data_IF_349971982885
#
_entry.id   IF_349971982885
#
_cell.length_a   1.000
_cell.length_b   1.000
_cell.length_c   1.000
_cell.angle_alpha   90.00
_cell.angle_beta   90.00
_cell.angle_gamma   90.00
#
_symmetry.space_group_name_H-M   'P 1'
#
loop_
_entity.id
_entity.type
_entity.pdbx_description
1 polymer ?
#
# COMPACT_ATOMS: atom_id res chain seq x y z
N UNK A 1 -5.35 -11.06 -13.55
CA UNK A 1 -5.35 -11.60 -12.40
C UNK A 1 -3.93 -11.49 -12.16
N UNK A 2 -3.99 -10.75 -10.47
CA UNK A 2 -2.71 -10.06 -9.88
C UNK A 2 -1.59 -11.25 -9.74
N UNK A 3 -2.09 -12.51 -9.90
CA UNK A 3 -0.89 -13.68 -9.59
C UNK A 3 -0.28 -13.69 -10.94
N UNK A 4 -0.76 -12.99 -11.96
CA UNK A 4 0.58 -12.55 -13.38
C UNK A 4 0.96 -11.36 -14.09
N UNK A 5 0.36 -10.93 -12.51
CA UNK A 5 1.13 -8.77 -12.65
C UNK A 5 2.49 -9.15 -12.84
N UNK A 6 3.04 -8.55 -14.44
CA UNK A 6 4.66 -8.38 -14.54
C UNK A 6 4.37 -7.02 -14.61
N UNK A 7 5.98 -6.17 -13.90
CA UNK A 7 6.31 -5.18 -13.85
C UNK A 7 7.12 -4.79 -15.54
N UNK A 8 6.14 -3.40 -16.11
CA UNK A 8 6.68 -2.83 -17.66
C UNK A 8 7.57 -2.81 -17.23
N UNK A 9 8.73 -2.53 -16.66
CA UNK A 9 10.29 -2.04 -16.35
C UNK A 9 11.19 -2.93 -15.60
N UNK A 10 10.45 -4.63 -15.61
CA UNK A 10 11.38 -5.56 -15.59
C UNK A 10 11.77 -6.15 -16.74
N UNK A 11 12.67 -7.00 -17.33
CA UNK A 11 12.97 -7.69 -18.18
C UNK A 11 12.15 -8.76 -18.02
N UNK A 12 11.77 -9.61 -18.60
CA UNK A 12 10.59 -10.80 -18.89
C UNK A 12 10.50 -11.98 -17.32
N UNK A 13 11.78 -12.03 -16.82
CA UNK A 13 11.79 -13.42 -15.90
C UNK A 13 12.16 -12.92 -14.89
N UNK A 14 12.52 -11.11 -14.35
CA UNK A 14 12.22 -10.35 -13.06
C UNK A 14 11.14 -10.57 -12.12
N UNK A 15 10.85 -11.67 -11.47
CA UNK A 15 9.87 -11.23 -10.51
C UNK A 15 9.37 -9.95 -10.15
N UNK A 16 8.24 -8.83 -9.76
CA UNK A 16 7.71 -8.05 -8.98
C UNK A 16 8.04 -8.48 -7.71
N UNK A 17 8.17 -7.99 -6.66
CA UNK A 17 8.80 -8.46 -5.22
C UNK A 17 7.34 -7.99 -4.57
N UNK A 18 7.00 -7.02 -4.70
CA UNK A 18 5.63 -6.21 -3.95
C UNK A 18 4.58 -5.81 -5.25
N UNK A 19 3.52 -6.36 -5.78
CA UNK A 19 2.67 -5.92 -6.25
C UNK A 19 1.85 -5.39 -5.85
N UNK A 20 1.22 -3.78 -5.59
CA UNK A 20 0.42 -2.85 -5.30
C UNK A 20 -0.84 -2.52 -6.37
N UNK A 21 -1.75 -2.79 -5.23
CA UNK A 21 -3.41 -2.09 -6.08
C UNK A 21 -3.23 -0.82 -5.32
N UNK A 22 -3.43 0.23 -6.39
CA UNK A 22 -4.68 1.67 -5.91
C UNK A 22 -5.57 1.39 -5.78
N UNK A 23 -5.86 1.33 -4.27
CA UNK A 23 -7.64 1.42 -4.40
C UNK A 23 -8.60 2.93 -4.57
N UNK A 24 -7.90 3.51 -5.35
CA UNK A 24 -9.03 4.56 -5.62
C UNK A 24 -8.94 4.30 -7.31
N UNK A 25 -7.89 4.11 -8.49
CA UNK A 25 -8.19 3.74 -9.68
C UNK A 25 -8.20 2.36 -10.12
N UNK A 26 -7.53 1.59 -9.01
CA UNK A 26 -7.39 -0.08 -9.38
C UNK A 26 -6.01 -0.19 -10.04
N UNK A 27 -5.27 0.25 -10.54
CA UNK A 27 -4.55 0.54 -11.38
C UNK A 27 -2.86 -0.64 -9.82
N UNK A 28 -2.47 -1.40 -10.88
CA UNK A 28 -1.04 -2.06 -10.30
C UNK A 28 0.15 -1.94 -10.14
N UNK A 29 0.80 -1.49 -9.61
CA UNK A 29 2.11 -0.72 -9.19
C UNK A 29 3.19 -1.68 -8.32
N UNK A 30 4.32 -1.17 -8.56
CA UNK A 30 5.52 -1.82 -8.01
C UNK A 30 5.56 -1.11 -6.43
N UNK A 31 5.34 -1.55 -5.30
CA UNK A 31 5.63 -0.44 -3.86
C UNK A 31 7.46 -1.18 -3.76
N UNK A 32 8.00 0.12 -2.94
CA UNK A 32 9.08 -0.54 -2.39
C UNK A 32 10.14 -1.53 -3.60
N UNK A 33 10.55 -0.88 -4.26
CA UNK A 33 11.07 -1.40 -5.32
C UNK A 33 12.50 -0.91 -6.26
N UNK A 34 13.02 -0.60 -6.85
CA UNK A 34 13.46 0.30 -8.01
C UNK A 34 13.38 0.52 -8.61
N UNK A 35 12.43 -0.88 -9.02
CA UNK A 35 12.41 -1.06 -11.00
C UNK A 35 11.82 -0.04 -11.69
N UNK A 36 10.73 0.55 -10.70
CA UNK A 36 10.08 1.45 -10.90
C UNK A 36 9.82 3.43 -10.79
N UNK A 37 11.11 3.24 -9.78
CA UNK A 37 11.65 4.83 -9.55
C UNK A 37 11.54 5.78 -10.62
N UNK A 38 11.34 7.05 -10.02
CA UNK A 38 11.29 8.32 -10.59
C UNK A 38 11.69 9.48 -10.35
N UNK A 39 13.14 9.80 -10.81
CA UNK A 39 13.32 11.68 -10.38
C UNK A 39 12.29 12.37 -10.57
N UNK A 40 12.01 12.81 -9.94
CA UNK A 40 10.95 14.42 -9.57
C UNK A 40 11.81 15.17 -8.69
N UNK A 41 11.97 16.44 -9.54
CA UNK A 41 12.51 17.80 -8.67
C UNK A 41 13.80 16.84 -7.75
N UNK A 42 14.65 16.51 -8.38
CA UNK A 42 15.83 15.68 -7.47
C UNK A 42 15.64 15.03 -6.72
N UNK A 43 14.30 14.78 -6.48
CA UNK A 43 14.11 13.76 -5.54
C UNK A 43 13.41 12.43 -6.44
N UNK A 44 14.09 10.86 -5.65
CA UNK A 44 13.66 9.26 -6.59
C UNK A 44 12.57 9.25 -5.64
N UNK A 45 11.11 8.82 -6.28
CA UNK A 45 10.12 8.22 -5.71
C UNK A 45 9.63 7.13 -6.61
N UNK A 46 9.10 6.16 -5.84
CA UNK A 46 8.51 4.69 -6.12
C UNK A 46 7.31 4.96 -6.36
N UNK A 47 6.73 4.04 -7.22
CA UNK A 47 6.01 3.58 -8.24
C UNK A 47 4.59 4.47 -7.44
N UNK A 48 4.37 4.22 -5.98
CA UNK A 48 3.25 4.27 -5.29
C UNK A 48 3.48 5.84 -5.09
N UNK A 49 4.24 6.36 -4.73
CA UNK A 49 4.30 7.27 -4.38
C UNK A 49 4.36 8.60 -5.33
N UNK A 50 4.95 8.15 -6.49
CA UNK A 50 4.76 9.15 -7.75
C UNK A 50 3.26 9.16 -8.01
N UNK A 51 2.19 7.84 -8.10
CA UNK A 51 1.03 7.69 -8.68
C UNK A 51 0.33 8.25 -7.77
N UNK A 52 0.63 8.27 -6.60
CA UNK A 52 -0.28 9.35 -5.35
C UNK A 52 -0.59 10.63 -6.00
N UNK A 53 0.39 11.33 -6.37
CA UNK A 53 0.64 12.75 -6.84
C UNK A 53 -0.27 12.74 -7.95
N UNK A 54 -0.39 12.06 -8.93
CA UNK A 54 -1.03 11.98 -10.22
C UNK A 54 -2.38 11.67 -10.23
N UNK A 55 -2.92 10.75 -8.99
CA UNK A 55 -4.03 9.87 -8.92
C UNK A 55 -4.65 10.60 -7.73
N UNK A 56 -4.20 11.11 -6.47
CA UNK A 56 -5.06 11.53 -4.96
C UNK A 56 -4.69 12.16 -4.83
N UNK A 57 -2.92 13.16 -5.37
CA UNK A 57 -2.72 14.40 -4.76
C UNK A 57 -1.79 14.10 -3.52
N UNK A 58 -2.82 14.54 -2.19
CA UNK A 58 -1.57 14.74 -1.08
C UNK A 58 -1.75 12.96 -0.54
N UNK A 59 -2.45 12.37 -0.64
CA UNK A 59 -2.71 11.11 0.54
C UNK A 59 -3.34 10.25 -0.41
N UNK A 60 -2.53 9.12 -0.48
CA UNK A 60 -3.42 7.49 -0.90
C UNK A 60 -2.91 6.55 -0.36
N UNK A 61 -4.20 5.94 -0.55
CA UNK A 61 -3.87 3.96 -0.27
C UNK A 61 -4.10 3.07 -0.60
N UNK A 62 -3.49 2.04 -0.49
CA UNK A 62 -2.88 0.90 -1.52
C UNK A 62 -2.83 -0.04 -0.47
N UNK A 63 -3.36 -1.49 -1.27
CA UNK A 63 -3.32 -2.88 -0.99
C UNK A 63 -2.30 -3.48 -1.68
N UNK A 64 -1.07 -3.64 -0.61
CA UNK A 64 -0.04 -4.71 -0.94
C UNK A 64 -0.37 -6.35 -0.98
N UNK A 65 -0.20 -6.67 -2.01
CA UNK A 65 -1.41 -7.71 -2.38
C UNK A 65 -0.76 -8.99 -1.56
N UNK A 66 0.71 -9.03 -1.87
CA UNK A 66 1.37 -10.10 -1.20
C UNK A 66 1.68 -10.52 0.22
N UNK A 67 1.36 -9.60 1.05
CA UNK A 67 1.64 -9.01 2.27
C UNK A 67 0.18 -9.31 2.73
N UNK A 68 -0.93 -9.02 2.41
CA UNK A 68 -2.29 -8.44 2.84
C UNK A 68 -2.48 -7.09 3.68
N UNK A 69 -1.68 -5.98 3.21
CA UNK A 69 -1.40 -5.15 3.77
C UNK A 69 -2.02 -4.07 3.31
N UNK A 70 -2.87 -2.99 3.64
CA UNK A 70 -3.24 -1.31 3.29
C UNK A 70 -1.73 -0.94 4.03
N UNK A 71 -0.94 -0.10 2.37
CA UNK A 71 -0.39 1.27 2.75
C UNK A 71 -0.65 2.48 2.16
N UNK A 72 -0.63 3.48 3.63
CA UNK A 72 -1.12 4.67 3.52
C UNK A 72 0.18 5.56 3.29
N UNK A 73 0.19 6.46 2.50
CA UNK A 73 0.97 7.62 1.95
C UNK A 73 0.77 8.79 2.20
N UNK A 74 1.69 9.53 2.12
CA UNK A 74 1.27 11.55 2.26
C UNK A 74 2.17 11.68 1.26
N UNK A 75 2.00 13.12 0.63
CA UNK A 75 3.23 13.42 -0.03
C UNK A 75 4.43 14.09 0.63
N UNK A 76 4.46 14.26 2.34
CA UNK A 76 4.70 14.66 2.62
C UNK A 76 6.39 13.39 3.39
N UNK A 77 6.18 12.20 2.73
CA UNK A 77 7.36 10.96 2.72
C UNK A 77 7.10 10.28 3.97
N UNK A 78 5.97 10.46 4.05
CA UNK A 78 5.30 9.81 5.62
C UNK A 78 4.48 8.44 5.44
N UNK A 79 4.18 7.42 6.16
CA UNK A 79 3.34 6.06 5.87
C UNK A 79 2.92 6.05 6.87
N UNK A 80 2.16 4.91 6.74
CA UNK A 80 1.78 3.48 7.97
C UNK A 80 1.12 2.18 7.14
N UNK A 81 1.78 0.73 7.60
CA UNK A 81 0.65 0.08 7.64
C UNK A 81 -0.70 -0.55 7.97
N UNK A 82 -1.23 -0.78 7.90
CA UNK A 82 -2.71 -1.41 8.06
C UNK A 82 -2.86 -2.66 7.77
N UNK A 83 -3.55 -3.76 8.79
CA UNK A 83 -3.94 -4.61 8.25
C UNK A 83 -5.49 -4.35 6.92
N UNK A 84 -5.10 -5.48 5.76
CA UNK A 84 -6.13 -5.43 4.81
C UNK A 84 -7.32 -5.70 5.77
N UNK A 85 -8.70 -5.43 4.57
CA UNK A 85 -10.01 -5.84 5.39
C UNK A 85 -10.11 -7.37 5.04
N UNK A 86 -9.44 -8.22 5.13
CA UNK A 86 -9.28 -9.60 4.57
C UNK A 86 -9.02 -10.16 5.76
N UNK A 87 -9.79 -11.42 6.56
CA UNK A 87 -9.81 -11.83 7.70
C UNK A 87 -10.29 -13.74 7.15
N UNK A 88 -9.97 -14.61 8.00
CA UNK A 88 -10.52 -15.66 7.92
C UNK A 88 -11.78 -16.04 8.68
N UNK A 89 -12.03 -17.53 9.04
CA UNK A 89 -13.58 -17.79 8.88
C UNK A 89 -13.43 -17.30 10.99
N UNK A 90 -12.20 -16.87 11.55
CA UNK A 90 -12.32 -16.84 12.73
C UNK A 90 -11.90 -15.18 13.41
N UNK A 91 -11.98 -14.33 12.06
CA UNK A 91 -11.55 -13.16 11.96
C UNK A 91 -10.64 -12.75 12.06
N UNK A 92 -9.40 -13.05 11.97
CA UNK A 92 -8.00 -12.98 12.44
C UNK A 92 -7.50 -13.18 10.68
N UNK A 93 -6.47 -11.48 10.37
CA UNK A 93 -5.85 -11.50 9.54
C UNK A 93 -4.48 -12.84 9.33
N UNK A 94 -4.29 -12.60 7.96
CA UNK A 94 -3.24 -13.77 7.87
C UNK A 94 -2.19 -12.76 6.78
N UNK A 95 -1.07 -12.40 7.76
CA UNK A 95 0.07 -11.32 7.04
C UNK A 95 1.12 -11.94 6.65
N UNK A 96 0.86 -11.68 4.71
CA UNK A 96 1.58 -12.34 4.14
C UNK A 96 1.12 -13.62 3.40
N UNK A 97 -0.20 -14.75 4.26
CA UNK A 97 -0.32 -15.41 3.74
C UNK A 97 0.13 -16.74 4.31
N UNK A 98 0.80 -16.35 5.61
CA UNK A 98 1.71 -17.19 5.92
C UNK A 98 1.07 -18.59 6.84
N UNK A 99 -0.02 -18.43 7.14
CA UNK A 99 -1.08 -19.65 7.46
C UNK A 99 -1.89 -20.20 6.49
N UNK A 100 -1.91 -19.43 5.20
CA UNK A 100 -2.65 -19.80 3.89
C UNK A 100 -3.99 -20.31 4.37
N UNK A 101 -5.01 -19.56 5.36
CA UNK A 101 -6.23 -20.25 5.23
C UNK A 101 -6.99 -18.95 4.83
N UNK A 102 -8.42 -19.35 3.82
CA UNK A 102 -9.39 -18.75 2.95
C UNK A 102 -9.46 -17.36 3.42
N UNK A 103 -9.05 -16.38 2.89
CA UNK A 103 -9.34 -14.72 3.68
C UNK A 103 -10.81 -14.30 2.72
N UNK A 104 -11.87 -13.50 3.84
CA UNK A 104 -12.86 -12.59 3.16
C UNK A 104 -12.80 -12.04 3.47
N UNK A 105 -13.69 -10.74 2.70
CA UNK A 105 -13.64 -9.19 3.12
C UNK A 105 -14.40 -8.99 4.60
N UNK A 106 -13.97 -8.88 5.42
CA UNK A 106 -14.78 -8.23 6.85
C UNK A 106 -15.03 -6.88 6.43
N UNK A 107 -16.21 -6.47 6.42
CA UNK A 107 -17.47 -5.55 6.00
C UNK A 107 -16.83 -4.36 6.78
N UNK A 108 -16.83 -4.22 8.08
CA UNK A 108 -17.07 -3.25 8.99
C UNK A 108 -15.30 -2.73 8.73
N UNK A 109 -14.34 -3.57 8.44
CA UNK A 109 -12.95 -3.17 8.44
C UNK A 109 -12.86 -2.29 6.75
N UNK A 110 -13.58 -3.10 5.96
CA UNK A 110 -14.01 -2.11 4.86
C UNK A 110 -14.31 -0.58 4.65
N UNK A 111 -15.45 -0.68 5.57
CA UNK A 111 -16.01 0.38 5.86
C UNK A 111 -15.54 1.35 6.55
N UNK A 112 -14.57 0.73 7.70
CA UNK A 112 -13.59 1.83 8.05
C UNK A 112 -12.53 2.54 7.18
N UNK A 113 -12.00 1.90 6.91
CA UNK A 113 -11.22 2.13 5.47
C UNK A 113 -12.09 2.97 4.18
N UNK A 114 -13.25 2.67 4.15
CA UNK A 114 -13.83 3.85 3.17
C UNK A 114 -14.04 4.70 4.22
N UNK A 115 -14.38 4.97 4.85
CA UNK A 115 -14.77 6.31 5.90
C UNK A 115 -13.30 6.82 6.02
N UNK A 116 -12.29 6.36 6.28
CA UNK A 116 -11.57 7.04 6.51
C UNK A 116 -10.61 7.85 4.85
N UNK A 117 -11.07 7.27 3.71
CA UNK A 117 -11.19 8.19 2.64
C UNK A 117 -11.99 9.13 2.15
N UNK A 118 -13.15 8.50 2.53
CA UNK A 118 -14.16 9.81 2.16
C UNK A 118 -13.75 10.91 3.44
N UNK A 119 -13.63 10.78 4.97
CA UNK A 119 -13.25 12.06 5.38
C UNK A 119 -11.93 12.59 5.26
N UNK A 120 -10.95 11.84 4.30
CA UNK A 120 -9.87 12.71 3.77
C UNK A 120 -8.63 12.38 5.45
N UNK A 121 -8.97 11.72 6.23
CA UNK A 121 -8.32 11.50 7.25
C UNK A 121 -7.16 10.48 7.52
N UNK A 122 -6.44 9.85 6.34
CA UNK A 122 -5.53 9.54 5.64
C UNK A 122 -4.08 9.92 6.64
N UNK A 123 -3.82 11.24 6.46
CA UNK A 123 -2.71 11.77 7.07
C UNK A 123 -2.67 11.81 8.41
N UNK A 124 -4.31 11.62 9.08
CA UNK A 124 -4.57 11.67 10.31
C UNK A 124 -4.12 10.49 10.84
N UNK A 125 -4.44 9.77 10.13
CA UNK A 125 -4.51 7.76 10.68
C UNK A 125 -3.42 7.70 10.70
N UNK A 126 -1.90 8.34 9.78
CA UNK A 126 -0.46 7.39 9.37
C UNK A 126 0.08 8.67 10.94
N UNK A 127 -0.33 9.59 11.36
CA UNK A 127 0.44 10.69 12.61
C UNK A 127 -0.18 9.72 13.95
N UNK A 128 -1.36 9.05 13.99
CA UNK A 128 -1.63 8.34 15.07
C UNK A 128 -0.80 6.82 15.42
N UNK A 129 -0.50 5.99 13.92
CA UNK A 129 0.04 5.08 14.21
C UNK A 129 1.50 5.47 14.14
N UNK A 130 2.48 6.21 13.88
CA UNK A 130 3.60 7.14 14.42
C UNK A 130 3.88 6.73 15.91
N UNK A 131 2.62 7.63 16.72
CA UNK A 131 2.99 7.42 17.82
C UNK A 131 2.85 6.00 18.66
N UNK A 132 2.16 4.85 18.10
CA UNK A 132 1.77 3.50 18.62
C UNK A 132 2.92 2.59 17.87
N UNK A 133 3.38 2.76 16.92
CA UNK A 133 4.30 2.21 15.81
C UNK A 133 5.51 2.67 15.50
N UNK A 134 6.61 2.62 16.40
CA UNK A 134 7.56 3.54 15.75
C UNK A 134 8.79 2.87 15.15
N UNK A 135 8.26 1.44 14.54
CA UNK A 135 8.79 1.03 13.08
C UNK A 135 8.66 1.79 11.65
N UNK A 136 7.17 2.61 11.79
CA UNK A 136 7.00 3.36 10.97
C UNK A 136 7.83 4.25 10.79
N UNK A 137 9.13 4.95 11.66
CA UNK A 137 10.22 5.69 11.26
C UNK A 137 11.08 5.23 10.36
N UNK A 138 11.78 4.14 10.35
CA UNK A 138 12.65 3.48 9.82
C UNK A 138 12.34 3.40 8.18
N UNK A 139 11.14 3.11 7.83
CA UNK A 139 11.01 3.57 6.30
C UNK A 139 11.12 4.48 5.57
N UNK A 140 11.45 4.28 4.21
CA UNK A 140 11.94 5.15 3.39
C UNK A 140 10.65 5.70 2.69
N UNK A 141 9.62 6.11 2.93
CA UNK A 141 8.15 5.72 2.61
C UNK A 141 8.18 6.55 0.93
N UNK A 142 9.07 7.13 0.80
CA UNK A 142 9.26 8.03 -0.35
C UNK A 142 9.28 6.99 -1.72
N UNK A 143 10.01 5.69 -1.46
CA UNK A 143 10.66 4.82 -2.18
C UNK A 143 9.23 3.91 -2.51
N UNK A 144 8.17 3.91 -1.71
CA UNK A 144 7.21 3.31 -2.32
C UNK A 144 6.33 3.80 -3.54
#
# INVERSE_FOLDING_TARGET
MCANYRCPSLNGNDHVTQPTMCLVCGKILCSQSYCCQRTVNDEKLGACSYHMKECVGKSGMFLRMRDCQIIMLTSRKRGAYKAAPYVDSYGETDNGFRRGNPLFLHSEMYKRFKRIWLHQEVAEEIINQYDINHRNINFEWNHF
#
